data_IF_756278919806
#
_entry.id   IF_756278919806
#
_cell.length_a   1.000
_cell.length_b   1.000
_cell.length_c   1.000
_cell.angle_alpha   90.00
_cell.angle_beta   90.00
_cell.angle_gamma   90.00
#
_symmetry.space_group_name_H-M   'P 1'
#
loop_
_entity.id
_entity.type
_entity.pdbx_description
1 polymer ?
#
# COMPACT_ATOMS: atom_id res chain seq x y z
N UNK A 1 -9.28 -11.17 3.19
CA UNK A 1 -8.63 -12.21 2.37
C UNK A 1 -7.10 -12.55 3.01
N UNK A 2 -6.50 -13.85 3.44
CA UNK A 2 -5.22 -13.91 3.79
C UNK A 2 -4.09 -13.61 2.75
N UNK A 3 -3.14 -13.26 2.82
CA UNK A 3 -2.02 -12.74 2.39
C UNK A 3 -0.43 -13.23 2.53
N UNK A 4 0.73 -12.88 2.12
CA UNK A 4 2.46 -13.50 2.23
C UNK A 4 2.69 -12.45 3.29
N UNK A 5 3.69 -12.93 4.29
CA UNK A 5 3.98 -12.29 5.27
C UNK A 5 4.86 -11.07 4.50
N UNK A 6 5.05 -10.28 5.65
CA UNK A 6 5.14 -8.94 5.18
C UNK A 6 4.51 -7.77 4.07
N UNK A 7 3.20 -8.41 3.55
CA UNK A 7 2.53 -7.89 2.50
C UNK A 7 0.99 -7.15 3.39
N UNK A 8 0.99 -6.09 2.15
CA UNK A 8 -0.61 -5.44 2.94
C UNK A 8 -1.46 -5.23 1.93
N UNK A 9 -2.83 -5.66 2.11
CA UNK A 9 -3.96 -4.94 1.29
C UNK A 9 -3.58 -6.34 -0.27
N UNK A 10 -2.65 -7.15 -0.30
CA UNK A 10 -2.95 -8.12 -1.28
C UNK A 10 -2.96 -9.45 -1.34
N UNK A 11 -3.53 -9.97 -2.16
CA UNK A 11 -3.49 -11.71 -2.36
C UNK A 11 -2.22 -12.08 -2.02
N UNK A 12 -2.25 -13.72 -1.92
CA UNK A 12 -0.94 -13.87 -1.92
C UNK A 12 -0.27 -14.67 -3.19
N UNK A 13 -1.18 -14.01 -4.35
CA UNK A 13 -0.36 -14.18 -5.43
C UNK A 13 1.23 -12.83 -5.72
N UNK A 14 0.77 -11.99 -4.94
CA UNK A 14 1.91 -10.87 -4.88
C UNK A 14 3.19 -11.17 -3.82
N UNK A 15 4.15 -11.53 -4.30
CA UNK A 15 5.11 -12.32 -3.34
C UNK A 15 6.04 -10.73 -2.17
N UNK A 16 6.56 -11.06 -1.55
CA UNK A 16 8.11 -10.32 -0.62
C UNK A 16 8.41 -9.63 -1.46
N UNK A 17 8.26 -7.93 -1.60
CA UNK A 17 9.34 -6.87 -2.12
C UNK A 17 8.74 -6.86 -3.82
N UNK A 18 7.72 -8.09 -4.83
CA UNK A 18 7.19 -8.25 -6.02
C UNK A 18 6.57 -6.78 -6.39
N UNK A 19 6.74 -5.62 -6.87
CA UNK A 19 6.69 -4.56 -7.20
C UNK A 19 5.88 -4.80 -8.41
N UNK A 20 6.06 -5.82 -9.30
CA UNK A 20 5.75 -5.89 -10.69
C UNK A 20 4.40 -6.57 -10.54
N UNK A 21 4.30 -7.85 -9.59
CA UNK A 21 2.52 -8.37 -9.18
C UNK A 21 1.87 -7.44 -8.39
N UNK A 22 2.49 -6.32 -8.31
CA UNK A 22 1.70 -5.59 -6.79
C UNK A 22 1.44 -4.11 -8.14
N UNK A 23 1.68 -3.95 -8.91
CA UNK A 23 1.13 -3.27 -10.29
C UNK A 23 -0.79 -3.85 -10.81
N UNK A 24 -0.63 -5.47 -10.18
CA UNK A 24 -1.78 -5.62 -11.07
C UNK A 24 -3.50 -5.82 -9.91
N UNK A 25 -4.41 -4.97 -10.76
CA UNK A 25 -5.42 -4.54 -9.39
C UNK A 25 -6.26 -5.64 -9.11
N UNK A 26 -6.04 -6.71 -9.73
CA UNK A 26 -6.75 -8.23 -9.48
C UNK A 26 -6.35 -8.60 -8.74
N UNK A 27 -4.97 -8.18 -7.89
CA UNK A 27 -4.49 -8.54 -6.79
C UNK A 27 -5.25 -7.98 -5.49
N UNK A 28 -5.33 -6.96 -5.91
CA UNK A 28 -6.16 -6.20 -4.59
C UNK A 28 -7.37 -6.35 -3.60
N UNK A 29 -7.71 -7.23 -2.68
CA UNK A 29 -8.90 -7.07 -2.49
C UNK A 29 -9.41 -5.95 -1.64
N UNK A 30 -10.78 -5.53 -1.71
CA UNK A 30 -11.34 -4.53 -1.03
C UNK A 30 -11.18 -4.80 0.48
N UNK A 31 -11.15 -3.28 0.95
CA UNK A 31 -11.28 -3.44 2.81
C UNK A 31 -12.80 -2.94 2.83
N UNK A 32 -12.96 -3.21 4.51
CA UNK A 32 -14.41 -3.12 5.28
C UNK A 32 -14.10 -1.77 5.00
N UNK A 33 -13.60 -0.50 4.79
CA UNK A 33 -13.61 0.61 4.78
C UNK A 33 -13.67 1.40 3.50
N UNK A 34 -13.31 0.60 2.42
CA UNK A 34 -13.81 0.78 0.90
C UNK A 34 -15.53 0.44 1.15
N UNK A 35 -15.72 -1.10 1.17
CA UNK A 35 -17.36 -1.19 1.32
C UNK A 35 -18.00 -0.04 2.06
N UNK A 36 -17.62 0.43 3.15
CA UNK A 36 -18.36 1.06 3.88
C UNK A 36 -18.44 2.24 3.48
N UNK A 37 -17.26 3.09 2.79
CA UNK A 37 -17.16 4.76 1.60
C UNK A 37 -18.14 4.21 0.32
N UNK A 38 -18.47 2.85 -0.02
CA UNK A 38 -19.19 2.43 -1.31
C UNK A 38 -21.07 2.67 -0.44
N UNK A 39 -20.96 2.20 0.52
CA UNK A 39 -22.45 2.52 1.50
C UNK A 39 -22.78 3.96 1.77
N UNK A 40 -22.06 5.27 1.66
CA UNK A 40 -22.16 6.05 1.92
C UNK A 40 -21.98 6.21 3.36
N UNK A 41 -20.90 6.02 3.79
CA UNK A 41 -20.75 5.90 5.15
C UNK A 41 -19.49 6.76 5.24
N UNK A 42 -19.46 7.19 6.31
CA UNK A 42 -17.94 7.80 7.10
C UNK A 42 -17.05 7.10 7.85
N UNK A 43 -15.82 7.15 7.15
CA UNK A 43 -14.92 6.23 7.33
C UNK A 43 -14.12 6.95 7.76
N UNK A 44 -12.69 6.65 8.90
CA UNK A 44 -11.29 6.67 9.31
C UNK A 44 -10.70 6.23 10.20
N UNK A 45 -9.49 6.36 10.15
CA UNK A 45 -8.39 5.29 11.70
C UNK A 45 -7.98 5.85 12.49
N UNK A 46 -7.47 5.38 13.21
CA UNK A 46 -7.31 5.72 14.80
C UNK A 46 -6.02 4.89 15.14
N UNK A 47 -4.71 5.64 15.39
CA UNK A 47 -3.54 4.46 15.75
C UNK A 47 -2.65 5.07 16.57
N UNK A 48 -1.81 4.51 17.39
CA UNK A 48 -0.85 5.11 18.40
C UNK A 48 0.25 4.64 17.20
N UNK A 49 0.33 3.87 16.00
CA UNK A 49 1.46 3.96 15.46
C UNK A 49 1.30 5.04 14.12
N UNK A 50 2.15 4.91 13.89
CA UNK A 50 2.52 5.46 12.31
C UNK A 50 1.04 5.62 11.60
N UNK A 51 0.37 6.05 10.95
CA UNK A 51 -0.77 5.94 9.90
C UNK A 51 -0.48 5.10 8.63
N UNK A 52 0.83 5.27 8.34
CA UNK A 52 1.29 4.35 7.11
C UNK A 52 1.79 2.84 7.20
N UNK A 53 1.71 2.44 8.91
CA UNK A 53 2.25 1.36 9.43
C UNK A 53 0.93 0.18 8.86
N UNK A 54 1.42 -1.25 8.86
CA UNK A 54 0.87 -1.88 8.85
C UNK A 54 -0.90 -2.54 9.24
N UNK A 55 -0.85 -2.10 10.20
CA UNK A 55 -2.29 -2.19 10.43
C UNK A 55 -3.61 -1.36 10.45
N UNK A 56 -3.05 -0.21 10.05
CA UNK A 56 -3.74 1.34 9.56
C UNK A 56 -3.79 0.99 7.90
N UNK A 57 -2.55 1.13 7.09
CA UNK A 57 -2.06 0.99 6.33
C UNK A 57 -3.41 -0.27 5.28
N UNK A 58 -3.57 -1.60 6.11
CA UNK A 58 -4.41 -2.46 5.43
C UNK A 58 -5.61 -2.12 5.31
N UNK A 59 -6.07 -1.20 5.92
CA UNK A 59 -7.13 -0.32 5.57
C UNK A 59 -7.84 0.44 4.49
N UNK A 60 -6.66 0.93 3.37
CA UNK A 60 -6.41 1.52 1.86
C UNK A 60 -5.28 1.02 1.46
N UNK A 61 -4.70 0.42 1.48
CA UNK A 61 -3.40 0.21 0.90
C UNK A 61 -3.07 -0.62 0.60
N UNK A 62 -2.40 -1.32 -0.77
CA UNK A 62 -1.75 -1.82 -1.35
C UNK A 62 -0.30 -2.48 -1.50
N UNK A 63 -0.18 -3.12 -0.99
CA UNK A 63 1.45 -3.25 -1.05
C UNK A 63 2.35 -4.26 -0.91
N UNK A 64 3.27 -4.50 -1.98
CA UNK A 64 4.29 -5.82 -1.56
C UNK A 64 5.20 -5.89 -0.61
N UNK A 65 5.37 -4.91 0.18
CA UNK A 65 6.18 -4.76 1.31
C UNK A 65 5.69 -3.51 2.21
N UNK A 66 5.25 -4.22 3.72
CA UNK A 66 4.94 -2.92 4.43
C UNK A 66 5.63 -1.67 5.09
N UNK A 67 7.04 -1.96 4.66
CA UNK A 67 7.91 -0.87 4.85
C UNK A 67 8.19 0.17 3.65
N UNK A 68 7.40 -0.14 2.66
CA UNK A 68 7.33 1.30 1.41
C UNK A 68 6.31 1.81 2.32
N UNK A 69 6.63 2.69 3.39
CA UNK A 69 5.65 3.58 3.95
C UNK A 69 5.78 4.91 2.78
N UNK A 70 7.33 5.15 2.63
CA UNK A 70 7.37 6.32 1.55
C UNK A 70 8.36 5.76 0.51
N UNK A 71 8.42 6.67 -0.34
CA UNK A 71 9.06 6.67 -1.72
C UNK A 71 10.45 6.36 -1.73
N UNK A 72 10.85 6.80 -0.64
CA UNK A 72 12.47 6.57 -0.62
C UNK A 72 12.73 5.30 -0.23
N UNK A 73 11.86 4.81 0.80
CA UNK A 73 11.98 2.88 1.09
C UNK A 73 11.42 2.65 -0.08
N UNK A 74 11.05 2.86 -1.05
CA UNK A 74 10.89 1.77 -2.29
C UNK A 74 12.35 1.67 -2.95
N UNK A 75 12.69 3.35 -3.25
CA UNK A 75 14.13 3.45 -3.88
C UNK A 75 14.95 2.47 -3.59
N UNK A 76 15.51 2.93 -2.15
CA UNK A 76 16.18 2.17 -1.87
C UNK A 76 16.13 0.18 -1.93
N UNK A 77 15.55 -0.10 -1.90
CA UNK A 77 14.77 -1.72 -2.16
C UNK A 77 15.02 -1.91 -3.74
N UNK A 78 14.64 -1.11 -4.55
CA UNK A 78 14.36 -1.04 -5.87
C UNK A 78 16.24 -0.96 -6.25
N UNK A 79 17.08 0.14 -5.66
CA UNK A 79 18.19 -0.10 -5.72
C UNK A 79 18.79 -0.81 -5.62
N UNK A 80 18.46 -1.80 -4.79
CA UNK A 80 19.34 -2.84 -3.63
C UNK A 80 19.41 -4.16 -4.42
N UNK A 81 19.11 -4.15 -5.43
CA UNK A 81 18.89 -5.43 -6.43
C UNK A 81 17.22 -6.20 -5.89
N UNK A 82 16.24 -5.82 -5.94
CA UNK A 82 14.77 -6.09 -5.99
C UNK A 82 14.53 -5.94 -7.04
N UNK A 83 15.07 -5.27 -8.20
CA UNK A 83 14.68 -5.23 -9.96
C UNK A 83 15.32 -5.76 -10.75
N UNK A 84 14.97 -6.18 -11.27
CA UNK A 84 15.45 -6.52 -12.94
C UNK A 84 16.87 -5.64 -13.43
N UNK A 85 17.97 -6.37 -13.53
CA UNK A 85 18.92 -5.36 -14.02
C UNK A 85 18.98 -4.51 -15.41
N UNK A 86 18.02 -4.77 -16.02
CA UNK A 86 17.67 -4.39 -16.77
C UNK A 86 16.62 -2.97 -17.22
N UNK A 87 15.81 -3.05 -16.13
CA UNK A 87 14.84 -1.89 -15.88
C UNK A 87 15.36 -0.87 -15.21
N UNK A 88 15.12 0.26 -15.71
CA UNK A 88 16.10 1.45 -14.75
C UNK A 88 15.12 1.67 -13.60
N UNK A 89 15.22 2.55 -12.42
CA UNK A 89 14.70 2.81 -11.18
C UNK A 89 13.69 3.42 -11.73
N UNK A 90 13.59 4.67 -12.70
CA UNK A 90 12.65 5.38 -12.82
C UNK A 90 11.09 4.68 -13.55
N UNK A 91 11.88 3.78 -14.80
CA UNK A 91 10.95 2.94 -14.88
C UNK A 91 10.18 1.91 -13.54
N UNK A 92 11.14 0.96 -12.80
CA UNK A 92 10.36 0.66 -12.34
C UNK A 92 9.65 1.21 -11.00
N UNK A 93 9.80 2.24 -10.40
CA UNK A 93 9.09 3.53 -9.50
C UNK A 93 7.54 4.27 -10.28
N UNK A 94 7.88 3.95 -11.22
CA UNK A 94 6.82 4.49 -12.46
C UNK A 94 5.54 3.80 -12.53
N UNK A 95 4.20 4.61 -11.81
CA UNK A 95 2.71 4.03 -11.60
C UNK A 95 3.12 3.45 -10.19
N UNK A 96 4.13 3.20 -9.53
CA UNK A 96 4.34 2.70 -7.88
C UNK A 96 4.03 3.68 -7.31
N UNK A 97 3.32 3.68 -6.36
CA UNK A 97 2.47 4.51 -4.91
C UNK A 97 3.04 4.01 -4.32
N UNK A 98 3.59 4.39 -2.83
CA UNK A 98 3.77 4.34 -2.05
C UNK A 98 2.86 4.15 -1.07
N UNK A 99 2.80 3.66 0.54
CA UNK A 99 1.57 3.92 1.59
C UNK A 99 0.92 4.81 1.66
N UNK A 100 2.02 5.97 1.69
CA UNK A 100 1.34 7.34 1.88
C UNK A 100 0.49 8.21 0.63
N UNK A 101 1.15 7.72 -0.48
CA UNK A 101 0.59 8.06 -1.87
C UNK A 101 -0.88 7.76 -1.62
N UNK A 102 -0.55 6.42 -1.47
CA UNK A 102 -2.15 5.80 -1.69
C UNK A 102 -2.71 5.95 -0.57
N UNK A 103 -2.43 6.66 0.71
CA UNK A 103 -3.33 7.56 1.63
C UNK A 103 -4.09 8.22 1.58
N UNK A 104 -3.17 9.36 0.68
CA UNK A 104 -3.71 10.28 0.26
C UNK A 104 -4.76 10.59 -1.28
N UNK A 105 -4.31 10.01 -2.29
CA UNK A 105 -4.78 9.65 -3.91
C UNK A 105 -5.66 8.53 -3.94
N UNK A 106 -5.59 7.74 -3.25
CA UNK A 106 -6.36 6.39 -3.23
C UNK A 106 -7.64 6.12 -2.40
N UNK A 107 -8.67 5.32 -3.19
CA UNK A 107 -9.64 5.34 -2.51
C UNK A 107 -9.54 3.74 -1.55
N UNK A 108 -9.47 3.79 -0.50
CA UNK A 108 -10.35 4.56 0.08
C UNK A 108 -9.75 5.34 1.30
N UNK A 109 -8.61 5.43 1.21
CA UNK A 109 -7.59 6.65 1.48
C UNK A 109 -7.97 8.26 1.49
N UNK A 110 -8.67 8.01 0.43
CA UNK A 110 -8.58 9.99 0.33
C UNK A 110 -10.00 10.28 0.59
N UNK A 111 -11.11 9.43 1.15
CA UNK A 111 -12.30 9.35 1.52
C UNK A 111 -12.42 9.57 2.95
N UNK A 112 -11.72 9.33 3.88
CA UNK A 112 -11.64 9.27 5.25
C UNK A 112 -11.61 10.47 5.61
N UNK A 113 -12.68 10.32 6.76
CA UNK A 113 -13.10 11.88 7.34
C UNK A 113 -11.86 12.35 8.62
N UNK A 114 -11.17 10.75 9.10
CA UNK A 114 -10.62 11.33 10.03
C UNK A 114 -9.46 9.88 9.95
N UNK A 115 -8.64 10.82 10.05
CA UNK A 115 -6.42 10.16 10.38
C UNK A 115 -6.19 10.49 11.20
N UNK A 116 -5.82 10.19 12.44
CA UNK A 116 -5.49 9.97 13.74
C UNK A 116 -4.06 9.04 14.02
N UNK A 117 -2.73 9.62 14.41
CA UNK A 117 -1.85 8.82 14.70
C UNK A 117 -0.61 9.35 14.26
N UNK A 118 0.61 8.37 14.80
CA UNK A 118 2.04 9.33 13.96
C UNK A 118 2.56 9.10 12.52
N UNK A 119 3.80 9.16 12.78
CA UNK A 119 4.19 9.04 11.41
C UNK A 119 5.64 8.98 11.47
#
# INVERSE_FOLDING_TARGET
VKGNIYTVGVTSAVGLRDWKNMKNDSYHPSSLLKWAQEAGKGTGIISTCPVTDASPAATYAHAAYRKWQTDLEMKNDIESGIRDENVSIDDAMKDLKDISVQMIENSPGKGFKVILGGG
#
